data_IF_962132970582
#
_entry.id   IF_962132970582
#
_cell.length_a   1.000
_cell.length_b   1.000
_cell.length_c   1.000
_cell.angle_alpha   90.00
_cell.angle_beta   90.00
_cell.angle_gamma   90.00
#
_symmetry.space_group_name_H-M   'P 1'
#
loop_
_entity.id
_entity.type
_entity.pdbx_description
1 polymer ?
#
# COMPACT_ATOMS: atom_id res chain seq x y z
N UNK A 1 -12.60 20.53 -8.52
CA UNK A 1 -12.35 19.51 -6.94
C UNK A 1 -13.98 19.80 -6.36
N UNK A 2 -14.87 20.98 -6.31
CA UNK A 2 -15.43 21.12 -5.49
C UNK A 2 -17.18 20.03 -6.03
N UNK A 3 -17.17 19.79 -6.93
CA UNK A 3 -18.06 18.64 -7.38
C UNK A 3 -17.91 17.24 -7.07
N UNK A 4 -16.75 16.84 -7.12
CA UNK A 4 -16.35 15.37 -6.13
C UNK A 4 -16.54 15.16 -4.99
N UNK A 5 -16.45 16.35 -4.02
CA UNK A 5 -16.89 16.74 -2.56
C UNK A 5 -18.32 16.56 -2.10
N UNK A 6 -18.63 15.75 -1.13
CA UNK A 6 -20.15 15.90 -0.81
C UNK A 6 -20.28 16.90 -0.06
N UNK A 7 -21.94 17.92 -0.84
CA UNK A 7 -21.85 18.88 0.23
C UNK A 7 -21.51 18.84 1.83
N UNK A 8 -22.31 17.80 2.81
CA UNK A 8 -21.80 17.16 4.02
C UNK A 8 -20.48 17.50 4.40
N UNK A 9 -19.33 16.97 3.51
CA UNK A 9 -18.20 17.14 3.74
C UNK A 9 -17.51 18.72 3.96
N UNK A 10 -18.44 19.32 2.75
CA UNK A 10 -18.33 21.30 2.52
C UNK A 10 -19.09 21.50 3.67
N UNK A 11 -20.09 21.01 4.08
CA UNK A 11 -20.72 21.83 5.76
C UNK A 11 -19.73 21.65 7.27
N UNK A 12 -19.13 20.04 7.13
CA UNK A 12 -18.18 20.38 7.73
C UNK A 12 -16.86 21.27 8.31
N UNK A 13 -16.34 21.19 6.86
CA UNK A 13 -15.04 22.07 6.91
C UNK A 13 -15.54 23.51 7.22
N UNK A 14 -16.36 23.52 6.79
CA UNK A 14 -17.06 25.12 7.11
C UNK A 14 -17.57 25.35 8.26
N UNK A 15 -18.56 24.24 9.22
CA UNK A 15 -18.15 24.13 10.60
C UNK A 15 -17.18 24.46 11.27
N UNK A 16 -15.92 23.60 11.54
CA UNK A 16 -15.05 23.64 11.57
C UNK A 16 -13.99 25.36 11.38
N UNK A 17 -14.27 25.74 10.52
CA UNK A 17 -13.64 27.42 10.23
C UNK A 17 -14.35 27.80 11.14
N UNK A 18 -15.70 27.94 11.39
CA UNK A 18 -16.47 28.80 12.36
C UNK A 18 -16.38 28.90 13.74
N UNK A 19 -15.55 27.41 14.15
CA UNK A 19 -15.06 27.26 15.64
C UNK A 19 -13.54 27.73 15.40
N UNK A 20 -12.93 28.69 14.43
CA UNK A 20 -11.70 28.56 14.76
C UNK A 20 -10.60 27.65 14.41
N UNK A 21 -10.96 26.49 13.94
CA UNK A 21 -10.16 25.17 13.16
C UNK A 21 -9.69 25.95 11.44
N UNK A 22 -8.80 25.92 11.43
CA UNK A 22 -7.89 26.64 9.77
C UNK A 22 -8.61 25.12 9.03
N UNK A 23 -9.03 25.81 7.64
CA UNK A 23 -9.09 24.44 6.63
C UNK A 23 -7.58 24.85 5.77
N UNK A 24 -7.38 23.55 6.17
CA UNK A 24 -5.97 23.40 4.86
C UNK A 24 -6.11 22.81 3.56
N UNK A 25 -4.89 22.72 3.08
CA UNK A 25 -5.25 22.75 1.42
C UNK A 25 -5.43 20.80 1.40
N UNK A 26 -4.26 20.63 1.81
CA UNK A 26 -4.68 19.16 2.15
C UNK A 26 -3.48 18.65 3.41
N UNK A 27 -3.87 17.39 4.30
CA UNK A 27 -2.80 16.98 5.32
C UNK A 27 -1.46 16.54 5.13
N UNK A 28 -1.11 16.98 3.81
CA UNK A 28 0.41 16.87 3.87
C UNK A 28 1.62 17.27 3.32
N UNK A 29 0.93 18.87 3.45
CA UNK A 29 1.68 20.29 3.15
C UNK A 29 2.36 20.50 4.53
N UNK A 30 2.55 19.71 5.51
CA UNK A 30 3.82 19.60 6.56
C UNK A 30 2.60 20.03 7.81
N UNK A 31 1.23 20.99 7.81
CA UNK A 31 0.41 21.14 8.77
C UNK A 31 -0.68 20.04 8.95
N UNK A 32 -1.26 19.07 9.92
CA UNK A 32 -2.03 17.92 9.57
C UNK A 32 -2.78 18.86 10.64
N UNK A 33 -2.96 20.00 11.53
CA UNK A 33 -4.13 20.41 12.26
C UNK A 33 -5.36 21.08 11.49
N UNK A 34 -6.23 20.57 11.36
CA UNK A 34 -7.07 21.40 10.44
C UNK A 34 -8.27 20.99 9.83
N UNK A 35 -9.15 21.05 9.12
CA UNK A 35 -10.23 20.61 8.28
C UNK A 35 -9.76 21.01 6.53
N UNK A 36 -9.65 19.50 6.27
CA UNK A 36 -9.66 19.23 4.63
C UNK A 36 -10.77 18.08 4.08
N UNK A 37 -10.74 17.99 2.44
CA UNK A 37 -11.01 17.13 2.20
C UNK A 37 -9.44 15.92 2.52
N UNK A 38 -9.84 14.88 2.65
CA UNK A 38 -9.01 14.22 2.91
C UNK A 38 -7.92 13.58 1.47
N UNK A 39 -6.84 13.60 1.09
CA UNK A 39 -6.16 13.38 -0.27
C UNK A 39 -6.44 11.56 -0.59
N UNK A 40 -6.67 11.19 -1.56
CA UNK A 40 -6.91 9.56 -1.84
C UNK A 40 -5.95 9.82 -3.24
N UNK A 41 -5.69 7.83 -3.20
CA UNK A 41 -5.30 7.45 -4.01
C UNK A 41 -5.97 7.24 -5.21
N UNK A 42 -6.51 7.99 -5.76
CA UNK A 42 -7.30 8.00 -7.22
C UNK A 42 -7.14 8.42 -8.41
N UNK A 43 -7.02 7.65 -9.68
CA UNK A 43 -6.65 8.39 -10.90
C UNK A 43 -7.93 7.92 -11.27
N UNK A 44 -8.68 9.05 -12.42
CA UNK A 44 -9.46 8.74 -13.45
C UNK A 44 -10.57 8.35 -12.74
N UNK A 45 -10.92 8.56 -11.62
CA UNK A 45 -11.96 7.99 -10.69
C UNK A 45 -12.06 6.67 -10.00
N UNK A 46 -10.66 5.97 -10.25
CA UNK A 46 -10.65 4.55 -9.86
C UNK A 46 -9.67 4.47 -8.65
N UNK A 47 -9.80 3.66 -7.57
CA UNK A 47 -9.09 3.32 -7.19
C UNK A 47 -7.45 3.28 -7.40
N UNK A 48 -6.27 3.56 -7.09
CA UNK A 48 -4.85 3.40 -7.33
C UNK A 48 -3.95 2.51 -6.32
N UNK A 49 -4.08 1.37 -6.82
CA UNK A 49 -3.58 0.94 -5.60
C UNK A 49 -2.16 0.83 -5.66
N UNK A 50 -0.77 0.20 -4.49
CA UNK A 50 0.56 -0.45 -4.53
C UNK A 50 0.58 -0.99 -5.69
N UNK A 51 0.52 -2.56 -5.85
CA UNK A 51 0.27 -2.95 -7.53
C UNK A 51 0.32 -2.18 -8.64
N UNK A 52 -1.03 -1.26 -8.72
CA UNK A 52 -1.13 -0.40 -10.02
C UNK A 52 0.25 0.38 -10.10
N UNK A 53 0.30 0.82 -9.04
CA UNK A 53 1.88 2.06 -9.09
C UNK A 53 2.93 1.51 -9.42
N UNK A 54 2.82 0.41 -8.75
CA UNK A 54 4.61 -0.26 -8.65
C UNK A 54 5.02 -1.31 -9.52
N UNK A 55 3.82 -1.95 -9.79
CA UNK A 55 4.26 -3.27 -10.81
C UNK A 55 3.16 -2.91 -12.02
N UNK A 56 3.46 -1.94 -13.01
CA UNK A 56 2.40 -1.34 -13.93
C UNK A 56 3.79 -3.09 -15.04
N UNK A 57 2.62 -2.93 -16.30
CA UNK A 57 2.57 -3.99 -16.87
C UNK A 57 4.73 -3.88 -17.58
N UNK A 58 5.32 -2.84 -17.83
CA UNK A 58 6.31 -2.86 -18.19
C UNK A 58 7.28 -2.91 -16.69
N UNK A 59 7.01 -3.14 -16.01
CA UNK A 59 8.08 -3.48 -14.27
C UNK A 59 7.84 -5.08 -14.79
N UNK A 60 6.27 -5.28 -14.65
CA UNK A 60 6.22 -7.36 -14.75
C UNK A 60 6.79 -7.85 -16.06
N UNK A 61 7.23 -7.31 -16.70
CA UNK A 61 7.80 -8.01 -18.13
C UNK A 61 9.56 -8.14 -18.14
N UNK A 62 10.38 -7.63 -16.78
CA UNK A 62 10.90 -7.36 -16.94
C UNK A 62 12.08 -8.76 -16.30
N UNK A 63 13.22 -9.44 -16.82
CA UNK A 63 13.32 -10.55 -16.76
C UNK A 63 14.23 -11.37 -15.75
N UNK A 64 14.52 -10.19 -14.66
CA UNK A 64 15.52 -10.30 -13.46
C UNK A 64 13.99 -10.25 -12.53
N UNK A 65 12.65 -10.53 -12.77
CA UNK A 65 11.67 -9.79 -11.56
C UNK A 65 10.88 -11.51 -11.76
N UNK A 66 10.44 -11.89 -10.99
CA UNK A 66 9.45 -13.04 -10.90
C UNK A 66 8.43 -12.34 -9.75
N UNK A 67 7.08 -12.63 -10.42
CA UNK A 67 5.83 -12.82 -9.10
C UNK A 67 5.69 -14.12 -9.35
N UNK A 68 5.13 -14.39 -8.30
CA UNK A 68 4.30 -15.71 -7.40
C UNK A 68 3.41 -15.15 -6.54
N UNK A 69 2.26 -15.33 -7.23
CA UNK A 69 1.10 -14.91 -6.60
C UNK A 69 0.13 -16.57 -6.09
N UNK A 70 -0.49 -16.44 -5.39
CA UNK A 70 -0.64 -18.01 -4.35
C UNK A 70 -0.23 -18.69 -3.78
N UNK A 71 1.33 -18.68 -3.32
CA UNK A 71 2.16 -18.76 -2.83
C UNK A 71 2.25 -18.39 -1.73
N UNK A 72 1.55 -19.11 -0.36
CA UNK A 72 1.94 -18.85 0.71
C UNK A 72 3.24 -19.42 1.77
N UNK A 73 3.84 -18.67 2.41
CA UNK A 73 5.38 -18.69 3.14
C UNK A 73 5.04 -19.15 4.29
N UNK A 74 5.41 -20.76 4.68
CA UNK A 74 5.10 -21.04 5.86
C UNK A 74 6.34 -20.55 7.15
N UNK A 75 7.17 -20.55 6.64
CA UNK A 75 8.53 -20.50 7.12
C UNK A 75 9.40 -20.50 6.74
N UNK A 76 10.68 -19.73 7.54
CA UNK A 76 11.66 -19.41 7.06
C UNK A 76 12.80 -20.29 7.31
N UNK A 77 13.44 -21.00 5.80
CA UNK A 77 14.77 -22.32 6.22
C UNK A 77 15.98 -21.65 6.41
N UNK A 78 16.53 -21.96 7.68
CA UNK A 78 17.77 -21.32 8.46
C UNK A 78 19.12 -22.42 7.87
N UNK A 79 20.19 -21.61 8.02
CA UNK A 79 21.35 -22.24 8.16
C UNK A 79 22.21 -21.69 9.71
N UNK A 80 21.75 -22.25 10.27
CA UNK A 80 22.49 -21.97 11.79
C UNK A 80 21.39 -20.31 11.82
N UNK A 81 22.36 -19.27 12.16
CA UNK A 81 21.99 -18.29 12.21
C UNK A 81 21.22 -17.30 11.22
N UNK A 82 21.52 -17.88 9.90
CA UNK A 82 21.16 -17.36 8.63
C UNK A 82 20.20 -18.09 7.91
N UNK A 83 18.63 -16.88 7.32
CA UNK A 83 18.28 -17.27 6.57
C UNK A 83 18.85 -17.79 5.31
N UNK A 84 17.91 -18.91 4.35
CA UNK A 84 18.89 -18.82 3.42
C UNK A 84 17.72 -19.35 2.15
N UNK A 85 16.63 -19.61 3.04
CA UNK A 85 15.24 -19.70 2.06
C UNK A 85 14.03 -19.70 2.40
N UNK A 86 12.71 -19.97 2.23
CA UNK A 86 11.35 -19.68 2.19
C UNK A 86 11.05 -21.36 1.89
N UNK A 87 10.14 -21.55 2.87
CA UNK A 87 9.29 -23.00 2.33
C UNK A 87 7.89 -22.34 1.85
N UNK A 88 7.19 -22.61 1.15
CA UNK A 88 6.54 -21.77 0.41
C UNK A 88 5.44 -22.98 -0.28
N UNK A 89 4.17 -22.86 0.14
CA UNK A 89 2.83 -24.13 -0.46
C UNK A 89 2.01 -23.33 -1.42
N UNK A 90 2.23 -24.17 -2.68
CA UNK A 90 1.13 -23.72 -3.81
C UNK A 90 0.51 -24.95 -3.95
N UNK A 91 -1.06 -24.90 -4.11
CA UNK A 91 -2.22 -25.71 -4.43
C UNK A 91 -1.89 -26.86 -3.58
N UNK A 92 -1.63 -27.17 -2.23
CA UNK A 92 -1.12 -27.98 -1.05
C UNK A 92 -0.03 -28.45 -1.56
N UNK A 93 1.12 -28.47 -2.39
CA UNK A 93 2.15 -28.61 -2.34
C UNK A 93 3.43 -28.00 -2.09
N UNK A 94 3.99 -28.53 -0.99
CA UNK A 94 5.43 -27.29 -0.52
C UNK A 94 6.79 -27.70 -1.33
N UNK A 95 7.09 -26.49 -1.40
CA UNK A 95 8.34 -26.48 -2.34
C UNK A 95 9.16 -25.27 -1.42
N UNK A 96 11.09 -25.42 -1.63
CA UNK A 96 11.75 -24.38 -1.21
C UNK A 96 12.34 -23.96 -1.81
N UNK A 97 11.85 -22.43 -1.91
CA UNK A 97 12.75 -21.08 -2.87
C UNK A 97 13.89 -20.95 -2.19
N UNK A 98 15.21 -21.03 -2.33
CA UNK A 98 16.35 -20.11 -1.86
C UNK A 98 16.57 -19.08 -2.34
N UNK A 99 17.07 -18.02 -1.51
CA UNK A 99 17.80 -16.77 -0.94
C UNK A 99 18.63 -16.36 -0.63
N UNK A 100 19.93 -15.44 -0.87
CA UNK A 100 20.59 -15.15 -0.29
C UNK A 100 20.04 -13.99 0.53
N UNK A 101 19.00 -12.97 0.18
CA UNK A 101 18.52 -12.09 1.27
C UNK A 101 16.93 -12.05 1.02
N UNK A 102 16.35 -12.58 2.16
CA UNK A 102 14.69 -12.57 2.28
C UNK A 102 13.68 -11.06 3.36
N UNK A 103 13.44 -10.73 2.77
CA UNK A 103 13.05 -9.55 3.16
C UNK A 103 11.17 -9.57 3.04
N UNK A 104 10.42 -9.54 4.54
CA UNK A 104 9.49 -9.87 5.21
C UNK A 104 8.73 -8.79 4.93
N UNK A 105 7.42 -8.62 4.00
CA UNK A 105 6.56 -7.53 3.82
C UNK A 105 5.32 -8.27 4.41
N UNK A 106 5.17 -9.14 4.77
CA UNK A 106 3.76 -9.77 4.87
C UNK A 106 2.97 -9.21 5.67
N UNK A 107 3.05 -8.48 6.67
CA UNK A 107 2.18 -7.33 7.22
C UNK A 107 2.42 -6.84 9.04
N UNK A 108 1.80 -6.38 9.62
CA UNK A 108 2.37 -6.31 10.36
C UNK A 108 1.74 -7.33 11.52
N UNK A 109 0.86 -8.58 11.46
CA UNK A 109 0.84 -9.49 12.18
C UNK A 109 1.22 -10.53 11.50
#
# INVERSE_FOLDING_TARGET
>A
PDAEVSPVVRAYIAAGQAMGIPALTDHNSGELAGTSPNSLNIRAGKRLSVADAYLPSEVMVRPNLTLLTAHEVEHLVLEGQRATGVAVVCDGESMTISADRIVLCAGAV
#
